data_IF_721564142133
#
_entry.id   IF_721564142133
#
_cell.length_a   1.000
_cell.length_b   1.000
_cell.length_c   1.000
_cell.angle_alpha   90.00
_cell.angle_beta   90.00
_cell.angle_gamma   90.00
#
_symmetry.space_group_name_H-M   'P 1'
#
loop_
_entity.id
_entity.type
_entity.pdbx_description
1 polymer ?
#
# COMPACT_ATOMS: atom_id res chain seq x y z
N UNK A 1 8.82 -3.97 11.63
CA UNK A 1 9.54 -4.37 10.22
C UNK A 1 9.44 -5.97 9.67
N UNK A 2 8.16 -6.10 9.42
CA UNK A 2 7.93 -8.06 8.54
C UNK A 2 8.98 -8.80 7.78
N UNK A 3 10.08 -8.41 8.37
CA UNK A 3 11.26 -9.38 7.42
C UNK A 3 11.14 -10.81 6.80
N UNK A 4 10.54 -10.62 5.80
CA UNK A 4 10.75 -12.42 5.12
C UNK A 4 8.63 -12.51 4.85
N UNK A 5 7.61 -11.40 5.41
CA UNK A 5 6.49 -12.01 4.62
C UNK A 5 6.23 -10.89 3.64
N UNK A 6 5.85 -10.92 2.47
CA UNK A 6 5.40 -10.41 1.56
C UNK A 6 3.90 -9.55 1.34
N UNK A 7 2.92 -10.61 1.95
CA UNK A 7 1.69 -10.02 2.32
C UNK A 7 1.78 -9.01 3.38
N UNK A 8 2.18 -9.52 4.02
CA UNK A 8 2.56 -8.64 6.27
C UNK A 8 3.29 -7.32 5.62
N UNK A 9 3.88 -7.57 4.74
CA UNK A 9 4.80 -6.07 4.10
C UNK A 9 3.72 -5.36 3.58
N UNK A 10 2.52 -6.11 2.59
CA UNK A 10 2.00 -5.82 1.53
C UNK A 10 0.81 -4.78 2.34
N UNK A 11 0.51 -5.58 3.47
CA UNK A 11 -0.85 -5.28 4.39
C UNK A 11 -0.41 -3.94 4.75
N UNK A 12 1.00 -3.71 5.45
CA UNK A 12 1.05 -2.78 6.18
C UNK A 12 1.18 -1.47 5.34
N UNK A 13 2.04 -1.51 3.69
CA UNK A 13 2.43 -0.61 2.93
C UNK A 13 0.68 0.07 2.70
N UNK A 14 -0.30 -0.84 2.45
CA UNK A 14 -1.48 -0.19 2.25
C UNK A 14 -2.53 -0.01 3.31
N UNK A 15 -1.31 -0.25 4.61
CA UNK A 15 -2.64 0.12 5.99
C UNK A 15 -3.28 -0.51 6.44
N UNK A 16 -3.68 -1.78 5.97
CA UNK A 16 -4.28 -2.46 6.72
C UNK A 16 -4.23 -3.03 8.39
N UNK A 17 -5.00 -2.94 9.26
CA UNK A 17 -4.37 -2.87 10.60
C UNK A 17 -4.28 -4.37 10.73
N UNK A 18 -2.99 -4.24 12.06
CA UNK A 18 -2.20 -5.47 12.46
C UNK A 18 -3.14 -6.63 12.39
N UNK A 19 -2.84 -8.02 12.20
CA UNK A 19 -3.67 -9.18 11.86
C UNK A 19 -5.21 -9.00 11.03
N UNK A 20 -5.04 -8.51 10.29
CA UNK A 20 -5.65 -8.55 9.04
C UNK A 20 -5.05 -9.77 7.55
N UNK A 21 -5.97 -10.92 7.75
CA UNK A 21 -5.81 -12.13 7.35
C UNK A 21 -5.43 -12.18 5.71
N UNK A 22 -7.16 -11.81 5.58
CA UNK A 22 -7.07 -12.02 3.85
C UNK A 22 -7.96 -10.95 3.43
N UNK A 23 -7.41 -9.35 3.16
CA UNK A 23 -8.67 -8.70 2.74
C UNK A 23 -9.52 -9.18 1.13
N UNK A 24 -10.58 -8.49 1.14
CA UNK A 24 -10.99 -8.62 -0.31
C UNK A 24 -9.99 -7.99 -1.07
N UNK A 25 -10.57 -8.13 -2.74
CA UNK A 25 -9.85 -7.48 -3.68
C UNK A 25 -10.56 -6.40 -3.71
N UNK A 26 -11.94 -5.57 -3.41
CA UNK A 26 -12.12 -4.35 -2.98
C UNK A 26 -11.43 -3.48 -2.14
N UNK A 27 -11.54 -4.00 -1.37
CA UNK A 27 -10.71 -3.59 0.53
C UNK A 27 -9.15 -2.92 -0.48
N UNK A 28 -8.62 -4.26 -0.86
CA UNK A 28 -7.06 -3.48 -1.35
C UNK A 28 -7.17 -2.61 -2.34
N UNK A 29 -8.10 -2.78 -3.29
CA UNK A 29 -8.46 -1.67 -4.50
C UNK A 29 -8.11 -0.51 -3.68
N UNK A 30 -9.63 -0.39 -3.14
CA UNK A 30 -9.96 1.40 -1.48
C UNK A 30 -8.45 1.63 -1.26
N UNK A 31 -8.02 0.75 0.00
CA UNK A 31 -6.89 1.15 -0.07
C UNK A 31 -5.87 1.65 -0.81
N UNK A 32 -5.27 0.74 -1.93
CA UNK A 32 -4.17 1.53 -2.44
C UNK A 32 -5.08 2.62 -3.58
N UNK A 33 -6.00 3.33 -3.82
CA UNK A 33 -6.28 4.32 -3.95
C UNK A 33 -6.39 5.71 -3.17
N UNK A 34 -6.80 5.54 -1.98
CA UNK A 34 -6.50 5.99 -1.10
C UNK A 34 -5.30 6.84 -0.42
N UNK A 35 -4.19 5.71 -0.84
CA UNK A 35 -2.83 5.92 -0.04
C UNK A 35 -2.00 6.35 -1.92
N UNK A 36 -2.76 6.42 -2.88
CA UNK A 36 -2.31 6.84 -4.52
C UNK A 36 -2.70 8.41 -3.99
N UNK A 37 -3.93 8.58 -3.46
CA UNK A 37 -3.99 10.19 -3.14
C UNK A 37 -3.16 10.58 -2.28
N UNK A 38 -2.51 10.04 -1.39
CA UNK A 38 -1.88 10.58 -0.10
C UNK A 38 -0.60 11.08 -0.48
N UNK A 39 -0.11 10.13 -1.21
CA UNK A 39 1.49 10.26 -1.88
C UNK A 39 1.36 11.22 -3.02
N UNK A 40 0.57 11.10 -3.38
CA UNK A 40 0.91 12.18 -4.68
C UNK A 40 1.46 13.67 -4.65
N UNK A 41 1.97 14.42 -4.81
CA UNK A 41 2.89 15.93 -4.62
C UNK A 41 1.23 16.63 -4.78
N UNK A 42 0.55 16.64 -6.10
CA UNK A 42 -0.80 17.28 -6.31
C UNK A 42 -1.58 17.64 -5.10
N UNK A 43 -1.54 16.52 -4.21
CA UNK A 43 -2.12 16.37 -3.03
C UNK A 43 -1.77 16.66 -1.35
N UNK A 44 -0.32 17.20 -1.87
CA UNK A 44 0.29 17.86 -0.53
C UNK A 44 0.90 16.57 -0.26
N UNK A 45 1.54 16.02 -1.63
CA UNK A 45 2.51 14.71 -0.57
C UNK A 45 3.83 14.93 -0.95
N UNK A 46 4.85 14.38 0.02
CA UNK A 46 6.47 15.13 -0.31
C UNK A 46 6.81 14.56 -1.27
N UNK A 47 7.17 15.58 -2.51
CA UNK A 47 7.74 15.23 -3.74
C UNK A 47 8.70 14.48 -3.58
N UNK A 48 10.08 14.40 -2.80
CA UNK A 48 11.05 13.71 -2.81
C UNK A 48 10.53 12.39 -2.77
N UNK A 49 9.79 11.80 -1.90
CA UNK A 49 9.33 10.86 -1.27
C UNK A 49 8.14 9.95 -1.69
N UNK A 50 7.28 10.87 -2.73
CA UNK A 50 6.35 10.09 -3.88
C UNK A 50 6.66 8.91 -4.49
N UNK A 51 7.84 9.05 -5.58
CA UNK A 51 7.82 8.31 -6.07
C UNK A 51 8.55 6.62 -5.38
N UNK A 52 9.22 6.98 -4.46
CA UNK A 52 9.28 5.87 -3.62
C UNK A 52 8.01 4.80 -3.63
N UNK A 53 7.22 6.13 -2.68
CA UNK A 53 5.77 5.53 -2.08
C UNK A 53 4.81 5.25 -2.93
N UNK A 54 5.17 5.21 -4.11
CA UNK A 54 4.09 4.98 -5.39
C UNK A 54 4.53 3.36 -5.65
N UNK A 55 5.77 3.49 -5.66
CA UNK A 55 5.94 2.20 -6.34
C UNK A 55 5.60 1.21 -5.41
N UNK A 56 6.30 1.44 -4.14
CA UNK A 56 5.50 0.25 -2.98
C UNK A 56 4.43 -0.11 -3.19
N UNK A 57 3.46 1.11 -2.86
CA UNK A 57 1.94 0.78 -3.27
C UNK A 57 1.38 0.11 -3.93
N UNK A 58 2.01 0.52 -5.23
CA UNK A 58 2.34 -0.92 -6.76
C UNK A 58 2.55 -2.24 -6.53
N UNK A 59 3.37 -2.32 -6.00
CA UNK A 59 4.38 -3.96 -5.69
C UNK A 59 3.38 -4.39 -4.24
N UNK A 60 2.89 -3.35 -3.16
CA UNK A 60 1.89 -4.33 -2.36
C UNK A 60 0.54 -4.73 -3.01
N UNK A 61 0.19 -4.13 -3.81
CA UNK A 61 -1.38 -4.22 -4.63
C UNK A 61 -0.91 -5.62 -5.42
N UNK A 62 -0.38 -5.81 -5.83
CA UNK A 62 0.07 -6.55 -7.08
C UNK A 62 0.31 -8.32 -5.90
N UNK A 63 0.95 -8.01 -4.91
CA UNK A 63 1.36 -9.22 -3.62
C UNK A 63 -0.35 -9.57 -3.35
N UNK A 64 -1.14 -8.67 -3.05
CA UNK A 64 -2.45 -9.21 -2.47
C UNK A 64 -3.21 -9.45 -3.31
N UNK A 65 -3.53 -9.41 -4.75
CA UNK A 65 -3.97 -9.43 -5.59
C UNK A 65 -3.66 -10.66 -6.83
N UNK A 66 -2.68 -11.20 -6.17
CA UNK A 66 -2.31 -12.89 -6.78
C UNK A 66 -3.12 -13.63 -6.89
#
# INVERSE_FOLDING_TARGET
MSIGDPGAWALEILGFPPGTIKPSSSEVKAKYRARLREAHPDHGGDEVKASTSIGDLGEARKILLR
#
